data_IF_153349434643
#
_entry.id   IF_153349434643
#
_cell.length_a   1.000
_cell.length_b   1.000
_cell.length_c   1.000
_cell.angle_alpha   90.00
_cell.angle_beta   90.00
_cell.angle_gamma   90.00
#
_symmetry.space_group_name_H-M   'P 1'
#
loop_
_entity.id
_entity.type
_entity.pdbx_description
1 polymer ?
#
# COMPACT_ATOMS: atom_id res chain seq x y z
N UNK A 1 6.16 11.99 -22.63
CA UNK A 1 6.72 12.20 -21.87
C UNK A 1 6.26 11.78 -20.07
N UNK A 2 7.67 11.03 -19.80
CA UNK A 2 7.57 10.25 -18.87
C UNK A 2 8.45 11.13 -17.54
N UNK A 3 7.26 11.60 -16.67
CA UNK A 3 7.01 12.78 -15.24
C UNK A 3 8.28 11.60 -14.47
N UNK A 4 9.51 11.72 -14.33
CA UNK A 4 10.51 10.96 -13.38
C UNK A 4 10.01 10.76 -11.64
N UNK A 5 9.53 10.05 -11.56
CA UNK A 5 8.75 9.83 -10.13
C UNK A 5 9.75 10.07 -9.07
N UNK A 6 10.77 10.50 -8.86
CA UNK A 6 11.27 10.62 -7.90
C UNK A 6 10.88 11.86 -6.78
N UNK A 7 10.19 11.47 -5.90
CA UNK A 7 9.31 11.79 -4.66
C UNK A 7 7.82 11.45 -4.68
N UNK A 8 7.30 10.38 -5.63
CA UNK A 8 6.16 10.27 -5.51
C UNK A 8 5.69 8.98 -4.72
N UNK A 9 6.44 8.34 -4.12
CA UNK A 9 6.02 7.50 -2.93
C UNK A 9 4.84 7.65 -2.00
N UNK A 10 4.32 6.51 -1.49
CA UNK A 10 3.36 6.53 -0.73
C UNK A 10 4.43 6.39 0.80
N UNK A 11 3.97 7.95 1.56
CA UNK A 11 4.68 7.89 3.08
C UNK A 11 3.73 7.38 4.40
N UNK A 12 4.45 6.76 4.90
CA UNK A 12 3.67 6.24 6.17
C UNK A 12 4.28 6.97 7.24
N UNK A 13 3.25 7.94 7.93
CA UNK A 13 3.11 9.10 8.34
C UNK A 13 2.07 8.98 9.68
N UNK A 14 2.46 9.79 10.66
CA UNK A 14 1.49 10.23 11.73
C UNK A 14 -0.48 10.69 11.48
N UNK A 15 -1.42 10.26 11.73
CA UNK A 15 -2.51 11.10 11.25
C UNK A 15 -2.35 12.40 11.59
N UNK A 16 -2.55 13.01 10.71
CA UNK A 16 -2.18 14.71 10.74
C UNK A 16 -3.75 15.03 11.55
N UNK A 17 -4.85 13.83 11.73
CA UNK A 17 -6.16 14.90 12.59
C UNK A 17 -6.84 15.67 11.52
N UNK A 18 -6.54 15.74 10.35
CA UNK A 18 -7.09 16.84 9.30
C UNK A 18 -8.15 15.45 8.34
N UNK A 19 -9.60 15.64 8.19
CA UNK A 19 -10.48 14.89 7.66
C UNK A 19 -10.24 14.52 6.41
N UNK A 20 -10.31 13.75 5.62
CA UNK A 20 -10.26 13.33 4.36
C UNK A 20 -8.75 13.43 3.70
N UNK A 21 -7.73 13.69 4.07
CA UNK A 21 -5.99 13.84 4.18
C UNK A 21 -5.47 12.62 3.94
N UNK A 22 -5.61 11.46 4.87
CA UNK A 22 -4.84 10.28 4.96
C UNK A 22 -6.43 9.40 4.64
N UNK A 23 -7.03 9.50 4.50
CA UNK A 23 -8.23 8.45 4.52
C UNK A 23 -8.32 7.99 3.28
N UNK A 24 -8.86 6.65 2.66
CA UNK A 24 -9.05 5.58 2.34
C UNK A 24 -10.04 5.01 1.53
N UNK A 25 -10.45 5.11 0.24
CA UNK A 25 -11.74 3.94 0.05
C UNK A 25 -11.19 2.50 -0.67
N UNK A 26 -11.71 1.60 0.41
CA UNK A 26 -11.13 0.13 0.09
C UNK A 26 -12.39 -0.27 -1.10
N UNK A 27 -11.76 -0.60 -2.42
CA UNK A 27 -12.66 -0.50 -3.18
C UNK A 27 -12.74 -2.57 -3.44
N UNK A 28 -12.95 -3.34 -3.37
CA UNK A 28 -13.76 -4.90 -3.53
C UNK A 28 -13.22 -4.94 -4.88
N UNK A 29 -12.52 -5.91 -5.12
CA UNK A 29 -11.86 -6.58 -6.69
C UNK A 29 -12.79 -7.58 -6.58
N UNK A 30 -12.39 -8.41 -7.75
CA UNK A 30 -12.53 -10.10 -7.55
C UNK A 30 -11.74 -10.94 -6.73
N UNK A 31 -12.87 -11.59 -6.12
CA UNK A 31 -12.05 -12.60 -5.41
C UNK A 31 -12.31 -11.94 -4.24
N UNK A 32 -10.68 -12.22 -3.38
CA UNK A 32 -10.29 -11.50 -1.53
C UNK A 32 -9.45 -10.51 -2.07
N UNK A 33 -9.21 -9.73 -3.48
CA UNK A 33 -8.74 -8.34 -3.75
C UNK A 33 -9.28 -7.33 -3.52
N UNK A 34 -8.23 -6.23 -3.43
CA UNK A 34 -8.56 -4.82 -3.13
C UNK A 34 -7.95 -3.87 -3.97
N UNK A 35 -8.46 -3.18 -4.15
CA UNK A 35 -7.88 -1.48 -4.36
C UNK A 35 -7.93 -0.12 -3.42
N UNK A 36 -6.84 0.26 -2.97
CA UNK A 36 -7.31 1.33 -1.92
C UNK A 36 -6.89 2.73 -3.08
N UNK A 37 -7.66 3.59 -2.49
CA UNK A 37 -8.18 5.00 -3.14
C UNK A 37 -7.77 6.14 -2.08
N UNK A 38 -6.77 6.70 -2.01
CA UNK A 38 -6.74 8.15 -1.79
C UNK A 38 -8.10 8.92 -1.63
N UNK A 39 -8.78 8.98 -1.01
CA UNK A 39 -9.83 10.34 -0.84
C UNK A 39 -9.83 11.45 -1.70
N UNK A 40 -8.88 12.16 -0.95
CA UNK A 40 -8.27 13.30 -1.50
C UNK A 40 -7.40 13.67 -2.89
N UNK A 41 -6.73 12.73 -3.36
CA UNK A 41 -5.80 12.85 -4.60
C UNK A 41 -6.41 12.20 -5.37
N UNK A 42 -7.52 11.32 -5.16
CA UNK A 42 -8.44 10.24 -6.39
C UNK A 42 -7.22 9.50 -7.12
N UNK A 43 -6.25 8.84 -6.45
CA UNK A 43 -5.37 8.30 -6.80
C UNK A 43 -5.07 6.95 -6.34
N UNK A 44 -4.67 5.52 -6.49
CA UNK A 44 -4.92 4.56 -6.21
C UNK A 44 -3.40 4.38 -5.58
N UNK A 45 -3.42 3.44 -4.59
CA UNK A 45 -2.19 2.70 -3.98
C UNK A 45 -1.49 1.66 -5.32
N UNK A 46 -0.43 2.05 -5.58
CA UNK A 46 0.08 0.82 -6.88
C UNK A 46 1.27 0.79 -6.85
N UNK A 47 1.81 0.19 -7.97
CA UNK A 47 3.53 0.16 -8.22
C UNK A 47 4.07 0.69 -9.89
N UNK A 48 5.49 1.07 -10.15
CA UNK A 48 5.31 1.13 -11.46
C UNK A 48 5.67 0.05 -11.90
N UNK A 49 5.55 -0.73 -12.67
CA UNK A 49 5.80 -1.78 -13.73
C UNK A 49 5.50 -3.29 -12.62
N UNK A 50 5.90 -4.26 -13.51
CA UNK A 50 5.95 -5.82 -12.73
C UNK A 50 6.21 -5.41 -11.24
N UNK A 51 5.68 -5.99 -10.28
CA UNK A 51 5.94 -6.11 -8.72
C UNK A 51 7.12 -6.92 -8.27
N UNK A 52 7.96 -6.06 -7.53
CA UNK A 52 9.57 -6.61 -7.80
C UNK A 52 9.61 -6.66 -6.08
N UNK A 53 10.45 -7.01 -5.61
CA UNK A 53 11.06 -6.94 -4.07
C UNK A 53 11.71 -5.59 -4.41
N UNK A 54 11.78 -4.76 -3.31
CA UNK A 54 11.46 -3.24 -2.98
C UNK A 54 10.66 -2.52 -3.46
N UNK A 55 10.14 -2.68 -4.43
CA UNK A 55 8.99 -2.05 -5.16
C UNK A 55 8.61 -0.93 -4.44
N UNK A 56 8.43 0.11 -4.88
CA UNK A 56 7.86 1.44 -4.18
C UNK A 56 6.68 1.92 -4.63
N UNK A 57 5.69 1.80 -3.58
CA UNK A 57 4.15 2.02 -3.24
C UNK A 57 4.39 3.27 -3.55
N UNK A 58 3.34 3.74 -5.14
CA UNK A 58 3.18 4.92 -5.52
C UNK A 58 1.78 5.24 -5.63
N UNK A 59 1.62 6.45 -6.16
CA UNK A 59 0.33 7.02 -6.59
C UNK A 59 -0.23 6.52 -7.89
N UNK A 60 -1.29 5.86 -8.32
CA UNK A 60 -1.75 4.98 -9.71
C UNK A 60 -2.92 5.88 -10.06
N UNK A 61 -2.90 6.13 -12.01
CA UNK A 61 -4.48 6.41 -11.95
C UNK A 61 -5.21 4.87 -11.83
N UNK A 62 -4.62 4.18 -12.69
CA UNK A 62 -5.64 3.01 -12.31
C UNK A 62 -5.61 1.79 -10.85
N UNK A 63 -6.55 1.18 -11.06
CA UNK A 63 -6.35 0.23 -9.48
C UNK A 63 -5.71 -0.94 -9.35
N UNK A 64 -4.71 -1.06 -8.83
CA UNK A 64 -3.61 -2.08 -8.40
C UNK A 64 -4.19 -2.82 -7.41
N UNK A 65 -4.59 -4.23 -7.53
CA UNK A 65 -5.05 -5.08 -6.71
C UNK A 65 -3.87 -5.66 -5.97
N UNK A 66 -4.34 -5.83 -4.45
CA UNK A 66 -3.55 -6.30 -3.33
C UNK A 66 -4.58 -7.48 -3.14
N UNK A 67 -4.07 -8.28 -2.59
CA UNK A 67 -5.04 -9.55 -2.08
C UNK A 67 -4.68 -9.15 -0.51
N UNK A 68 -5.78 -9.67 0.55
CA UNK A 68 -5.70 -9.51 1.80
C UNK A 68 -5.62 -10.93 2.67
N UNK A 69 -4.78 -10.74 3.81
CA UNK A 69 -4.48 -11.67 4.65
C UNK A 69 -5.02 -10.94 6.33
N UNK A 70 -5.41 -12.26 6.77
CA UNK A 70 -6.19 -11.92 8.08
C UNK A 70 -4.65 -11.97 9.05
N UNK A 71 -4.03 -11.02 9.89
CA UNK A 71 -3.13 -11.35 10.34
C UNK A 71 -3.89 -11.22 11.92
N UNK A 72 -4.54 -11.14 12.90
CA UNK A 72 -5.36 -11.42 14.20
C UNK A 72 -6.60 -10.69 13.98
N UNK A 73 -7.11 -11.50 14.93
CA UNK A 73 -8.76 -10.78 15.12
C UNK A 73 -8.90 -9.68 15.38
N UNK A 74 -9.54 -8.62 14.88
CA UNK A 74 -9.84 -7.34 14.79
C UNK A 74 -8.96 -6.46 13.80
N UNK A 75 -9.61 -6.31 12.86
CA UNK A 75 -9.55 -5.37 11.94
C UNK A 75 -7.73 -5.00 11.31
N UNK A 76 -7.31 -6.05 11.70
CA UNK A 76 -5.65 -5.93 10.96
C UNK A 76 -5.50 -6.95 9.98
N UNK A 77 -5.07 -6.70 8.94
CA UNK A 77 -4.72 -7.10 7.97
C UNK A 77 -3.17 -6.69 7.39
N UNK A 78 -3.02 -7.87 6.97
CA UNK A 78 -1.42 -7.72 5.62
C UNK A 78 -1.70 -7.91 4.48
N UNK A 79 -1.75 -6.72 3.19
CA UNK A 79 -1.95 -6.29 1.90
C UNK A 79 -0.59 -7.01 1.11
N UNK A 80 -0.78 -7.93 0.09
CA UNK A 80 0.53 -8.29 -0.39
C UNK A 80 -0.15 -9.16 -1.98
N UNK A 81 0.78 -8.90 -2.63
CA UNK A 81 1.00 -9.46 -4.12
C UNK A 81 1.52 -10.51 -3.95
N UNK A 82 1.37 -11.37 -5.43
CA UNK A 82 2.36 -12.29 -5.48
C UNK A 82 3.03 -12.45 -6.97
N UNK A 83 3.85 -12.17 -7.08
CA UNK A 83 5.20 -12.04 -7.76
C UNK A 83 6.47 -13.61 -7.62
N UNK A 84 6.80 -14.17 -8.92
CA UNK A 84 7.32 -14.78 -8.67
C UNK A 84 7.61 -15.78 -7.81
N UNK A 85 6.16 -16.65 -7.60
CA UNK A 85 6.25 -17.52 -6.51
C UNK A 85 6.37 -16.96 -5.12
N UNK A 86 6.44 -16.24 -4.71
CA UNK A 86 6.42 -15.49 -3.60
C UNK A 86 5.38 -14.30 -3.26
N UNK A 87 5.46 -14.08 -1.89
CA UNK A 87 4.44 -13.52 -1.55
C UNK A 87 5.48 -11.98 -0.99
N UNK A 88 4.71 -10.57 -1.73
CA UNK A 88 5.84 -9.29 -1.71
C UNK A 88 4.30 -8.46 -0.77
N UNK A 89 4.41 -7.84 0.38
CA UNK A 89 3.97 -7.41 1.46
C UNK A 89 3.53 -5.90 1.50
N UNK A 90 3.07 -5.56 0.93
CA UNK A 90 2.71 -4.20 1.22
C UNK A 90 3.11 -2.96 2.32
N UNK A 91 4.35 -2.73 3.13
CA UNK A 91 5.25 -2.43 4.42
C UNK A 91 5.80 -1.48 4.28
N UNK A 92 6.70 -0.59 5.29
CA UNK A 92 7.23 0.09 5.33
C UNK A 92 8.82 -0.04 4.44
N UNK A 93 9.48 0.68 3.41
CA UNK A 93 10.20 0.32 2.73
C UNK A 93 12.19 0.00 3.94
N UNK A 94 12.51 -0.80 3.64
CA UNK A 94 13.96 -0.99 4.42
C UNK A 94 15.18 0.31 3.88
N UNK A 95 14.86 0.91 2.57
CA UNK A 95 15.47 2.08 2.65
C UNK A 95 14.95 3.10 3.94
N UNK A 96 16.14 3.46 4.53
CA UNK A 96 15.94 4.33 5.66
C UNK A 96 15.82 5.74 5.34
N UNK A 97 15.05 6.33 3.91
CA UNK A 97 14.61 7.74 3.88
C UNK A 97 13.37 8.08 4.41
N UNK A 98 13.38 9.47 5.11
CA UNK A 98 12.47 10.23 5.46
C UNK A 98 11.77 11.13 4.73
N UNK A 99 10.40 11.21 4.73
CA UNK A 99 9.58 10.46 5.41
C UNK A 99 9.60 8.76 4.90
N UNK A 100 9.01 7.84 6.26
CA UNK A 100 9.23 6.25 5.70
C UNK A 100 8.17 6.21 4.82
N UNK A 101 8.73 5.51 3.68
CA UNK A 101 7.85 5.34 2.30
C UNK A 101 7.65 4.02 2.56
N UNK A 102 6.36 4.04 1.67
CA UNK A 102 5.63 2.50 1.55
C UNK A 102 6.37 1.62 0.39
N UNK A 103 6.62 0.19 0.46
CA UNK A 103 7.49 -0.42 -0.54
C UNK A 103 6.66 -2.15 -0.47
N UNK A 104 7.05 -3.02 -1.57
CA UNK A 104 6.68 -3.97 -1.69
C UNK A 104 7.90 -5.17 -1.06
N UNK A 105 7.58 -5.56 0.14
CA UNK A 105 8.29 -6.40 0.96
C UNK A 105 8.26 -7.91 1.04
N UNK A 106 9.33 -8.91 1.39
CA UNK A 106 9.07 -10.43 0.72
C UNK A 106 8.59 -10.79 2.17
N UNK A 107 7.94 -11.94 1.91
CA UNK A 107 7.45 -12.86 3.36
C UNK A 107 7.99 -13.04 4.19
N UNK A 108 10.14 -13.09 4.08
CA UNK A 108 10.74 -13.69 5.03
C UNK A 108 11.09 -12.49 5.77
N UNK A 109 10.70 -10.81 5.40
CA UNK A 109 11.33 -9.86 6.42
C UNK A 109 9.97 -10.10 7.48
N UNK A 110 10.38 -9.32 8.57
CA UNK A 110 9.17 -9.36 9.57
C UNK A 110 8.99 -8.01 9.12
N UNK A 111 7.66 -8.11 8.82
CA UNK A 111 6.23 -6.95 8.65
C UNK A 111 5.04 -7.10 9.82
N UNK A 112 4.84 -5.58 10.05
CA UNK A 112 3.68 -5.14 11.08
C UNK A 112 2.18 -5.30 9.65
N UNK A 113 1.13 -5.82 10.19
CA UNK A 113 -0.56 -5.14 9.72
C UNK A 113 -0.93 -4.48 10.07
N UNK A 114 -1.40 -3.38 8.78
CA UNK A 114 -1.90 -2.56 8.79
C UNK A 114 -3.50 -2.31 9.63
N UNK A 115 -3.52 -1.47 10.47
CA UNK A 115 -4.67 -1.67 11.08
C UNK A 115 -5.79 -0.86 10.42
N UNK A 116 -6.90 -1.11 10.46
CA UNK A 116 -8.15 0.02 9.40
C UNK A 116 -9.29 0.08 10.72
N UNK A 117 -9.07 1.38 10.96
CA UNK A 117 -9.61 2.06 11.35
C UNK A 117 -11.12 2.79 10.20
N UNK A 118 -12.44 1.89 10.41
CA UNK A 118 -13.38 2.72 9.83
C UNK A 118 -13.94 3.96 9.91
N UNK A 119 -14.11 4.78 9.27
CA UNK A 119 -14.90 6.03 9.51
C UNK A 119 -16.48 5.50 9.14
N UNK A 120 -17.09 6.27 10.31
CA UNK A 120 -18.45 6.42 9.98
C UNK A 120 -19.66 7.04 9.22
#
# INVERSE_FOLDING_TARGET
MQDEGFGLSICIIQPAGVPGEQEWTIEQKLGDSIALKNLKHNKYAGINGEPTENSQIVPASNPFEFKVEVADGQHRYKLYVESDGQRLYMDYSMLKIYPPQSALIPASFPGQPWEFEFLE
#
